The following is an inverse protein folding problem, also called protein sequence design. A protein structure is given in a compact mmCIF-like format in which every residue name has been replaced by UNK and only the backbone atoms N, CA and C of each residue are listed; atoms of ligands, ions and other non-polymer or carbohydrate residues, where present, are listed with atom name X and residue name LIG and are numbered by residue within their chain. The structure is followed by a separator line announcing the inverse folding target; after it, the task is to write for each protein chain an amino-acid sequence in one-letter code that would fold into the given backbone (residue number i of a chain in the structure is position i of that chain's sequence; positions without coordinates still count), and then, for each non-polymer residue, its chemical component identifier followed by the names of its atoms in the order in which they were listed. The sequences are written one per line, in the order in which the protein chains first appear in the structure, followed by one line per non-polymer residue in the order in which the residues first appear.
data_IF_440047329507
#
_entry.id   IF_440047329507
#
_cell.length_a   1.000
_cell.length_b   1.000
_cell.length_c   1.000
_cell.angle_alpha   90.00
_cell.angle_beta   90.00
_cell.angle_gamma   90.00
#
_symmetry.space_group_name_H-M   'P 1'
#
loop_
_entity.id
_entity.type
_entity.pdbx_description
1 polymer ?
#
# COMPACT_ATOMS: atom_id res chain seq x y z
N UNK A 1 -15.48 10.81 23.50
CA UNK A 1 -16.44 11.66 24.06
C UNK A 1 -16.19 12.95 24.47
N UNK A 2 -14.34 13.14 24.90
CA UNK A 2 -14.05 14.63 24.84
C UNK A 2 -13.93 14.88 23.65
N UNK A 3 -13.57 15.04 22.65
CA UNK A 3 -13.40 15.14 21.38
C UNK A 3 -14.82 15.27 20.62
N UNK A 4 -16.02 14.76 21.13
CA UNK A 4 -17.24 15.51 20.48
C UNK A 4 -17.54 16.37 21.20
N UNK A 5 -17.66 16.73 22.34
CA UNK A 5 -17.86 17.44 23.75
C UNK A 5 -16.63 19.11 22.85
N UNK A 6 -15.71 18.52 22.50
CA UNK A 6 -15.15 20.10 22.47
C UNK A 6 -15.56 20.63 20.69
N UNK A 7 -15.84 19.56 19.93
CA UNK A 7 -16.26 19.94 18.64
C UNK A 7 -18.08 21.02 18.98
N UNK A 8 -18.35 20.06 19.73
CA UNK A 8 -19.86 20.85 20.19
C UNK A 8 -19.61 22.20 20.77
N UNK A 9 -19.06 22.44 21.48
CA UNK A 9 -18.21 23.75 22.19
C UNK A 9 -17.99 24.66 21.10
N UNK A 10 -16.99 24.42 20.27
CA UNK A 10 -16.63 24.89 19.14
C UNK A 10 -17.74 25.50 18.38
N UNK A 11 -18.43 24.91 17.87
CA UNK A 11 -19.63 24.89 17.31
C UNK A 11 -20.29 26.15 18.13
N UNK A 12 -20.84 25.51 19.16
CA UNK A 12 -21.58 26.89 19.92
C UNK A 12 -21.08 27.90 19.82
N UNK A 13 -19.94 28.24 20.21
CA UNK A 13 -18.99 28.99 20.37
C UNK A 13 -19.00 30.17 18.77
N UNK A 14 -18.79 29.51 18.02
CA UNK A 14 -18.55 29.75 16.80
C UNK A 14 -20.75 30.14 15.97
N UNK A 15 -21.43 29.81 16.51
CA UNK A 15 -22.99 30.16 16.69
C UNK A 15 -22.78 31.26 17.39
N UNK A 16 -22.54 31.66 18.61
CA UNK A 16 -22.36 32.81 20.21
C UNK A 16 -21.57 33.82 19.10
N UNK A 17 -20.55 33.50 18.48
CA UNK A 17 -19.86 34.52 17.64
C UNK A 17 -20.38 35.22 16.31
N UNK A 18 -20.89 34.31 15.47
CA UNK A 18 -21.98 34.95 14.72
C UNK A 18 -23.49 35.65 14.70
N UNK A 19 -23.91 35.07 16.43
CA UNK A 19 -25.38 35.93 16.75
C UNK A 19 -25.22 37.33 17.29
N UNK A 20 -23.68 37.30 18.12
CA UNK A 20 -23.02 38.62 18.36
C UNK A 20 -23.05 39.42 17.21
N UNK A 21 -22.61 38.80 15.95
CA UNK A 21 -22.11 39.78 14.91
C UNK A 21 -23.27 40.12 14.27
N UNK A 22 -24.29 39.48 14.42
CA UNK A 22 -25.53 39.85 14.06
C UNK A 22 -26.53 40.92 14.57
N UNK A 23 -26.25 40.60 16.28
CA UNK A 23 -26.71 42.05 17.41
C UNK A 23 -26.13 43.01 16.82
N UNK A 24 -24.44 43.02 16.71
CA UNK A 24 -24.01 44.28 16.39
C UNK A 24 -24.35 45.04 15.01
N UNK A 25 -24.62 44.46 14.38
CA UNK A 25 -25.61 44.55 13.04
C UNK A 25 -26.60 45.21 13.43
N UNK A 26 -27.99 44.30 13.95
CA UNK A 26 -28.98 45.12 14.08
C UNK A 26 -28.54 46.55 15.33
N UNK A 27 -27.56 46.46 16.48
CA UNK A 27 -27.08 47.71 16.88
C UNK A 27 -26.88 48.87 16.29
N UNK A 28 -26.63 49.06 14.91
CA UNK A 28 -26.00 50.00 13.92
C UNK A 28 -27.45 50.43 13.55
N UNK A 29 -28.16 50.66 13.99
CA UNK A 29 -29.91 51.45 13.49
C UNK A 29 -29.02 53.39 13.38
N UNK A 30 -29.04 53.11 12.06
CA UNK A 30 -28.44 54.54 11.54
C UNK A 30 -27.38 54.68 10.51
N UNK A 31 -26.71 53.29 10.89
CA UNK A 31 -25.66 53.14 9.93
C UNK A 31 -26.19 52.57 8.11
N UNK A 32 -26.34 53.41 7.17
CA UNK A 32 -26.57 52.72 5.94
C UNK A 32 -25.73 52.10 5.19
N UNK A 33 -25.89 50.32 5.53
CA UNK A 33 -26.38 49.44 5.09
C UNK A 33 -26.27 49.32 3.79
N UNK A 34 -25.23 49.48 2.67
CA UNK A 34 -26.38 49.11 1.03
C UNK A 34 -26.66 47.30 0.82
N UNK A 35 -27.62 47.47 1.08
CA UNK A 35 -28.05 46.12 0.80
C UNK A 35 -28.65 45.75 -0.35
N UNK A 36 -28.11 46.64 -1.63
CA UNK A 36 -28.02 46.47 -2.66
C UNK A 36 -27.72 45.25 -3.56
N UNK A 37 -26.57 44.48 -2.86
CA UNK A 37 -26.36 43.03 -3.17
C UNK A 37 -25.09 43.24 -4.55
N UNK A 38 -24.88 44.27 -4.63
CA UNK A 38 -23.86 44.71 -5.55
C UNK A 38 -22.49 45.16 -5.12
N UNK A 39 -21.27 44.55 -5.85
CA UNK A 39 -20.50 44.53 -4.61
C UNK A 39 -19.84 46.12 -4.89
N UNK A 40 -19.49 46.80 -4.40
CA UNK A 40 -18.66 48.09 -4.17
C UNK A 40 -17.33 48.39 -4.21
N UNK A 41 -16.86 49.20 -4.90
CA UNK A 41 -15.20 49.42 -5.00
C UNK A 41 -14.10 48.59 -3.41
N UNK A 42 -15.20 49.30 -2.45
CA UNK A 42 -14.58 48.67 -1.12
C UNK A 42 -14.38 47.58 -1.00
N UNK A 43 -15.71 46.64 -1.50
CA UNK A 43 -15.58 45.37 -1.28
C UNK A 43 -14.98 44.61 -2.20
N UNK A 44 -14.64 45.22 -3.47
CA UNK A 44 -13.82 44.52 -4.11
C UNK A 44 -12.23 44.83 -4.07
N UNK A 45 -11.66 46.05 -3.30
CA UNK A 45 -10.74 45.97 -2.49
C UNK A 45 -10.23 44.79 -1.43
N UNK A 46 -11.38 45.08 -0.49
CA UNK A 46 -10.71 44.14 0.50
C UNK A 46 -11.04 42.67 0.01
N UNK A 47 -11.66 41.97 -1.03
CA UNK A 47 -11.69 41.16 -1.44
C UNK A 47 -10.36 40.65 -2.30
N UNK A 48 -9.48 41.88 -2.95
CA UNK A 48 -8.30 41.85 -3.75
C UNK A 48 -7.23 41.68 -2.30
N UNK A 49 -7.40 42.00 -1.22
CA UNK A 49 -6.09 42.03 -0.33
C UNK A 49 -6.87 40.41 0.33
N UNK A 50 -7.63 39.75 0.40
CA UNK A 50 -8.32 39.23 1.53
C UNK A 50 -7.62 37.81 0.49
N UNK A 51 -7.90 38.08 -0.70
CA UNK A 51 -7.02 36.73 -1.73
C UNK A 51 -5.56 36.39 -1.71
N UNK A 52 -4.72 37.50 -1.30
CA UNK A 52 -3.34 37.34 -1.21
C UNK A 52 -3.09 36.75 0.51
N UNK A 53 -3.90 36.88 1.40
CA UNK A 53 -4.10 36.32 2.72
C UNK A 53 -4.50 35.07 2.62
N UNK A 54 -5.64 34.71 1.27
CA UNK A 54 -5.65 33.03 1.20
C UNK A 54 -4.28 32.64 0.66
N UNK A 55 -3.87 32.78 -0.32
CA UNK A 55 -2.98 32.36 -1.11
C UNK A 55 -1.33 32.55 0.01
N UNK A 56 -1.13 33.05 1.14
CA UNK A 56 -0.31 32.78 2.48
C UNK A 56 -0.24 31.82 2.91
N UNK A 57 -1.99 31.83 3.37
CA UNK A 57 -2.23 30.65 4.09
C UNK A 57 -1.95 29.36 3.38
N UNK A 58 -2.66 29.27 1.74
CA UNK A 58 -2.02 28.02 1.25
C UNK A 58 -0.61 27.44 1.79
N UNK A 59 0.27 28.70 0.88
CA UNK A 59 1.41 28.02 1.69
C UNK A 59 2.34 28.00 2.55
N UNK A 60 1.46 28.60 3.64
CA UNK A 60 2.08 28.64 5.32
C UNK A 60 1.67 27.34 5.66
N UNK A 61 0.47 26.75 4.96
CA UNK A 61 0.08 25.24 5.84
C UNK A 61 0.51 24.47 4.84
N UNK A 62 0.83 24.40 3.51
CA UNK A 62 1.73 23.46 2.76
C UNK A 62 2.97 23.33 3.25
N UNK A 63 3.70 24.64 3.33
CA UNK A 63 5.50 24.39 3.95
C UNK A 63 5.18 23.82 5.42
N UNK A 64 4.11 24.33 6.38
CA UNK A 64 3.77 23.47 7.70
C UNK A 64 3.92 22.26 7.19
N UNK A 65 2.84 21.68 6.37
CA UNK A 65 2.92 19.68 6.12
C UNK A 65 3.91 19.36 5.98
N UNK A 66 4.80 19.88 4.57
CA UNK A 66 6.10 19.04 3.73
C UNK A 66 6.65 19.28 5.71
N UNK A 67 7.26 20.27 6.22
CA UNK A 67 7.92 20.06 7.33
C UNK A 67 7.73 19.31 8.32
N UNK A 68 6.20 19.10 8.96
CA UNK A 68 5.59 18.24 10.03
C UNK A 68 5.98 16.84 9.18
N UNK A 69 4.99 16.43 8.44
CA UNK A 69 5.30 15.11 7.97
C UNK A 69 5.82 14.44 6.74
N UNK A 70 7.42 15.54 5.71
CA UNK A 70 7.91 14.69 4.95
C UNK A 70 8.53 13.63 5.78
N UNK A 71 9.20 13.71 6.74
CA UNK A 71 9.96 12.53 7.42
C UNK A 71 9.05 11.10 7.67
N UNK A 72 8.08 11.24 6.94
CA UNK A 72 7.25 9.65 6.45
C UNK A 72 7.49 9.49 5.38
N UNK A 73 7.55 9.86 4.44
CA UNK A 73 7.87 9.43 2.98
C UNK A 73 8.99 8.69 2.67
N UNK A 74 8.67 7.69 2.20
CA UNK A 74 10.01 6.58 2.02
C UNK A 74 11.28 7.72 1.54
N UNK A 75 12.71 7.02 1.88
CA UNK A 75 13.56 8.24 1.87
C UNK A 75 14.51 7.37 0.61
N UNK A 76 15.82 6.37 0.59
CA UNK A 76 16.80 6.43 -0.11
C UNK A 76 16.12 4.88 -0.35
N UNK A 77 15.65 4.61 -1.86
CA UNK A 77 15.46 3.90 -2.66
C UNK A 77 16.34 2.22 -2.53
N UNK A 78 15.79 1.09 -1.82
CA UNK A 78 16.87 -0.12 -2.29
C UNK A 78 17.01 -0.99 -3.17
N UNK A 79 16.42 -0.38 -4.50
CA UNK A 79 16.66 -1.04 -5.73
C UNK A 79 17.12 0.00 -6.83
N UNK A 80 17.98 -0.91 -7.89
CA UNK A 80 18.50 0.57 -8.55
C UNK A 80 17.26 1.29 -9.35
N UNK A 81 16.39 0.49 -10.03
CA UNK A 81 15.15 0.68 -10.64
C UNK A 81 14.42 1.72 -10.04
N UNK A 82 14.32 1.69 -8.38
CA UNK A 82 13.22 2.16 -7.69
C UNK A 82 14.49 4.15 -7.33
N UNK A 83 15.64 3.87 -7.98
CA UNK A 83 16.16 5.51 -8.23
C UNK A 83 15.98 5.95 -9.24
N UNK A 84 15.56 5.24 -10.60
CA UNK A 84 14.76 5.69 -11.93
C UNK A 84 13.39 6.58 -11.30
N UNK A 85 12.49 5.87 -10.68
CA UNK A 85 11.24 6.10 -10.33
C UNK A 85 11.03 7.26 -9.58
N UNK A 86 12.19 7.27 -8.28
CA UNK A 86 12.25 8.36 -7.20
C UNK A 86 12.69 9.78 -8.35
N UNK A 87 13.65 10.09 -9.09
CA UNK A 87 14.04 10.99 -9.67
C UNK A 87 12.87 11.34 -10.54
N UNK A 88 12.51 10.62 -11.66
CA UNK A 88 11.28 10.91 -12.14
C UNK A 88 9.63 11.59 -11.57
N UNK A 89 9.90 10.67 -10.30
CA UNK A 89 8.88 11.99 -9.00
C UNK A 89 9.54 13.30 -8.52
N UNK A 90 10.88 13.27 -8.56
CA UNK A 90 11.09 14.99 -7.75
C UNK A 90 11.53 15.14 -9.17
N UNK A 91 11.55 14.95 -10.46
CA UNK A 91 11.41 15.43 -11.49
C UNK A 91 9.64 16.73 -11.41
N UNK A 92 9.20 16.03 -11.75
CA UNK A 92 7.31 16.03 -11.57
C UNK A 92 7.27 16.84 -10.55
N UNK A 93 7.62 16.73 -9.20
CA UNK A 93 7.47 17.91 -8.16
C UNK A 93 8.42 18.92 -8.27
N UNK A 94 9.22 18.99 -8.77
CA UNK A 94 9.68 20.38 -8.87
C UNK A 94 9.10 21.06 -10.05
N UNK A 95 8.72 20.11 -11.42
CA UNK A 95 7.98 20.95 -12.39
C UNK A 95 6.45 21.82 -11.91
N UNK A 96 5.65 20.60 -11.00
CA UNK A 96 4.30 20.98 -10.52
C UNK A 96 4.32 22.08 -10.27
N UNK A 97 5.43 22.07 -9.24
CA UNK A 97 5.38 23.17 -7.26
C UNK A 97 5.85 24.61 -8.15
N UNK A 98 6.83 24.56 -9.45
CA UNK A 98 7.08 25.87 -10.08
C UNK A 98 6.21 26.42 -11.27
N UNK A 99 5.39 25.39 -11.26
CA UNK A 99 4.16 25.67 -12.30
C UNK A 99 2.91 25.91 -11.36
N UNK A 100 2.54 25.34 -10.30
CA UNK A 100 1.87 25.81 -9.49
C UNK A 100 2.07 26.92 -8.89
N UNK A 101 3.30 27.71 -8.52
CA UNK A 101 3.65 28.95 -7.85
C UNK A 101 3.46 29.60 -8.80
N UNK A 102 4.00 29.81 -10.20
CA UNK A 102 3.66 30.87 -10.90
C UNK A 102 2.62 31.37 -11.18
N UNK A 103 1.53 30.24 -11.50
CA UNK A 103 0.09 30.11 -11.86
C UNK A 103 -0.88 30.48 -10.32
N UNK A 104 -0.54 29.88 -9.54
CA UNK A 104 -0.87 31.01 -8.12
C UNK A 104 -0.96 32.18 -8.06
N UNK A 105 0.35 32.58 -8.15
CA UNK A 105 0.81 33.64 -8.59
C UNK A 105 -0.26 35.16 -9.03
N UNK A 106 0.59 34.00 -10.28
CA UNK A 106 -0.57 35.01 -11.22
C UNK A 106 -2.02 35.20 -11.49
N UNK A 107 -2.70 34.24 -10.96
CA UNK A 107 -3.85 34.25 -10.69
C UNK A 107 -4.64 35.35 -9.26
N UNK A 108 -4.04 35.29 -8.33
CA UNK A 108 -4.09 36.46 -7.63
C UNK A 108 -3.53 37.63 -7.87
N UNK A 109 -2.44 37.70 -8.46
CA UNK A 109 -2.52 39.22 -8.92
C UNK A 109 -3.18 39.78 -10.18
N UNK A 110 -3.49 38.66 -10.62
CA UNK A 110 -4.43 39.43 -12.30
C UNK A 110 -6.21 39.28 -11.00
N UNK A 111 -6.49 38.74 -10.29
CA UNK A 111 -7.38 39.28 -9.39
C UNK A 111 -7.44 40.31 -8.87
N UNK A 112 -6.04 40.55 -8.14
CA UNK A 112 -6.02 41.72 -7.65
C UNK A 112 -6.10 43.29 -8.27
N UNK A 113 -5.21 43.17 -9.58
CA UNK A 113 -5.01 44.36 -10.45
C UNK A 113 -6.25 44.67 -10.88
N UNK A 114 -7.17 43.52 -11.16
CA UNK A 114 -8.33 44.02 -12.21
C UNK A 114 -9.22 43.62 -11.76
N UNK A 115 -9.99 43.76 -10.33
CA UNK A 115 -10.69 43.94 -9.43
C UNK A 115 -11.96 44.53 -9.94
N UNK A 116 -13.16 44.46 -9.54
CA UNK A 116 -14.15 45.56 -10.34
C UNK A 116 -13.83 47.26 -9.33
N UNK A 117 -13.76 48.05 -10.08
CA UNK A 117 -13.80 49.50 -10.24
C UNK A 117 -14.68 50.50 -10.99
N UNK A 118 -15.35 51.01 -10.56
CA UNK A 118 -16.43 51.87 -11.50
C UNK A 118 -15.74 52.77 -12.32
N UNK A 119 -14.61 53.28 -12.75
CA UNK A 119 -14.02 54.03 -13.32
C UNK A 119 -13.33 53.56 -14.25
N UNK A 120 -13.05 52.03 -14.35
CA UNK A 120 -12.21 50.96 -15.42
C UNK A 120 -13.84 49.59 -15.72
N UNK A 121 -13.06 50.31 -17.29
CA UNK A 121 -13.97 49.43 -17.93
C UNK A 121 -12.89 48.34 -18.10
N UNK A 122 -13.60 46.64 -18.39
CA UNK A 122 -12.75 45.57 -18.74
C UNK A 122 -12.38 45.74 -20.10
N UNK A 123 -11.15 45.41 -20.11
CA UNK A 123 -10.84 45.02 -22.20
C UNK A 123 -11.46 43.92 -22.09
N UNK A 124 -12.18 44.42 -23.30
CA UNK A 124 -12.90 43.13 -24.14
C UNK A 124 -11.64 41.98 -25.18
N UNK A 125 -11.17 41.23 -25.02
CA UNK A 125 -9.97 40.32 -25.44
C UNK A 125 -10.75 39.04 -25.83
N UNK A 126 -10.71 38.57 -27.42
CA UNK A 126 -11.61 37.11 -27.22
C UNK A 126 -10.60 35.88 -27.52
N UNK A 127 -9.56 36.30 -28.37
CA UNK A 127 -8.52 35.23 -27.92
C UNK A 127 -7.28 35.76 -28.50
N UNK A 128 -6.08 34.70 -28.58
CA UNK A 128 -4.78 34.69 -29.09
C UNK A 128 -4.09 33.59 -29.35
N UNK A 129 -3.93 33.49 -30.61
CA UNK A 129 -4.17 32.14 -31.33
C UNK A 129 -2.03 31.96 -30.64
N UNK A 130 -1.50 33.12 -30.49
CA UNK A 130 -0.20 33.21 -30.09
C UNK A 130 0.07 32.87 -28.60
N UNK A 131 -0.36 32.86 -27.93
CA UNK A 131 -0.87 32.67 -26.17
C UNK A 131 -1.49 31.04 -26.17
N UNK A 132 -2.38 31.02 -27.15
CA UNK A 132 -3.38 29.55 -27.28
C UNK A 132 -1.86 28.75 -27.90
N UNK A 133 -1.06 28.73 -28.79
CA UNK A 133 0.10 28.14 -29.23
C UNK A 133 1.03 27.47 -28.04
N UNK A 134 1.52 28.62 -27.54
CA UNK A 134 2.30 28.41 -26.09
C UNK A 134 1.66 27.64 -24.99
N UNK A 135 0.47 28.18 -24.60
CA UNK A 135 0.22 27.04 -23.37
C UNK A 135 -0.39 25.82 -23.97
N UNK A 136 -0.51 25.47 -24.91
CA UNK A 136 -0.72 24.07 -25.52
C UNK A 136 0.70 23.39 -26.18
N UNK A 137 1.45 24.09 -27.00
CA UNK A 137 2.90 23.55 -26.88
C UNK A 137 3.55 23.15 -25.97
N UNK A 138 3.77 23.91 -25.19
CA UNK A 138 4.81 24.03 -23.93
C UNK A 138 4.54 22.92 -22.93
N UNK A 139 3.37 22.34 -22.50
CA UNK A 139 2.84 21.28 -21.63
C UNK A 139 2.77 19.73 -22.54
N UNK A 140 3.16 20.11 -23.60
CA UNK A 140 2.54 18.63 -24.64
C UNK A 140 4.04 18.34 -24.91
N UNK A 141 5.40 19.07 -24.99
CA UNK A 141 6.44 18.96 -25.04
C UNK A 141 7.04 18.40 -23.72
N UNK A 142 6.64 19.33 -22.86
CA UNK A 142 6.99 18.84 -21.08
C UNK A 142 6.56 17.36 -20.88
N UNK A 143 5.32 17.27 -21.45
CA UNK A 143 4.45 15.84 -21.02
C UNK A 143 5.13 14.72 -21.75
N UNK A 144 5.63 15.13 -23.24
CA UNK A 144 5.96 14.23 -23.92
C UNK A 144 7.53 13.26 -23.33
N UNK A 145 8.10 14.22 -22.86
CA UNK A 145 9.50 14.46 -22.17
C UNK A 145 9.58 13.24 -20.99
N UNK A 146 8.55 13.56 -20.25
CA UNK A 146 8.42 12.97 -19.09
C UNK A 146 7.85 11.63 -19.47
N UNK A 147 6.77 11.39 -20.26
CA UNK A 147 6.02 10.26 -21.06
C UNK A 147 7.77 9.09 -20.84
N UNK A 148 8.37 9.93 -21.84
CA UNK A 148 9.22 9.26 -22.84
C UNK A 148 10.36 8.46 -21.60
N UNK A 149 10.98 9.59 -20.69
CA UNK A 149 11.55 8.92 -19.23
C UNK A 149 10.95 7.86 -18.66
N UNK A 150 9.11 8.02 -18.52
CA UNK A 150 8.53 7.21 -17.53
C UNK A 150 8.54 5.93 -18.55
N UNK A 151 8.43 5.64 -19.75
CA UNK A 151 8.53 4.37 -20.79
C UNK A 151 9.91 4.01 -20.57
N UNK A 152 10.85 4.22 -20.47
CA UNK A 152 11.50 4.31 -20.28
C UNK A 152 12.52 3.07 -18.95
N UNK A 153 11.83 4.00 -17.91
CA UNK A 153 11.66 3.19 -16.35
C UNK A 153 10.88 2.29 -16.16
N UNK A 154 9.57 2.13 -16.96
CA UNK A 154 8.80 0.71 -16.86
C UNK A 154 9.42 -0.16 -17.84
N UNK A 155 9.72 0.18 -19.08
CA UNK A 155 10.56 -1.17 -19.54
C UNK A 155 11.69 -1.51 -18.66
N UNK A 156 12.65 -0.70 -18.20
CA UNK A 156 13.41 -1.49 -17.67
C UNK A 156 13.24 -2.48 -16.66
N UNK A 157 12.24 -1.83 -15.89
CA UNK A 157 11.56 -3.43 -14.84
C UNK A 157 10.59 -4.00 -14.96
N UNK A 158 10.05 -3.77 -15.97
CA UNK A 158 9.07 -5.26 -16.94
C UNK A 158 9.51 -6.06 -17.67
N UNK A 159 10.64 -5.40 -18.60
CA UNK A 159 11.20 -6.24 -19.35
C UNK A 159 12.50 -6.98 -18.81
N UNK A 160 12.25 -8.22 -19.36
CA UNK A 160 13.29 -9.22 -18.66
C UNK A 160 14.43 -10.56 -19.79
N UNK A 161 15.38 -10.13 -20.34
CA UNK A 161 16.04 -10.39 -21.63
C UNK A 161 15.77 -12.13 -20.72
N UNK A 162 15.59 -13.17 -21.80
CA UNK A 162 15.41 -14.41 -21.84
C UNK A 162 17.21 -15.16 -21.71
N UNK A 163 17.88 -14.44 -21.93
CA UNK A 163 19.36 -14.82 -21.86
C UNK A 163 19.86 -13.94 -20.41
N UNK A 164 19.49 -13.27 -19.94
CA UNK A 164 19.94 -12.34 -19.14
C UNK A 164 20.10 -13.31 -17.25
N UNK A 165 20.69 -13.33 -16.69
CA UNK A 165 21.30 -14.33 -15.57
C UNK A 165 20.68 -13.63 -14.50
N UNK A 166 19.10 -14.17 -14.27
CA UNK A 166 18.30 -13.97 -13.32
C UNK A 166 17.91 -14.97 -12.32
N UNK A 167 17.62 -14.63 -11.45
CA UNK A 167 16.94 -15.61 -10.48
C UNK A 167 15.65 -15.74 -10.60
N UNK A 168 15.17 -16.85 -10.97
CA UNK A 168 13.78 -16.72 -11.17
C UNK A 168 12.85 -17.12 -9.24
N UNK A 169 11.70 -16.41 -8.95
CA UNK A 169 10.78 -16.13 -8.26
C UNK A 169 9.60 -16.16 -8.23
N UNK A 170 8.84 -17.01 -7.79
CA UNK A 170 7.16 -17.13 -8.04
C UNK A 170 6.97 -16.62 -6.72
N UNK A 171 6.39 -15.27 -6.50
CA UNK A 171 5.04 -15.36 -5.17
C UNK A 171 3.75 -15.69 -5.33
N UNK A 172 3.36 -16.46 -4.93
CA UNK A 172 1.64 -17.16 -4.54
C UNK A 172 0.72 -16.32 -3.78
N UNK A 173 0.25 -15.45 -4.25
CA UNK A 173 -0.85 -14.56 -3.62
C UNK A 173 -1.93 -15.67 -3.06
N UNK A 174 -2.58 -15.27 -1.62
CA UNK A 174 -3.62 -16.25 -1.19
C UNK A 174 -4.58 -15.23 -0.14
N UNK A 175 -5.42 -15.18 0.56
CA UNK A 175 -6.19 -14.72 1.54
C UNK A 175 -5.47 -15.77 2.69
N UNK A 176 -5.19 -15.02 3.55
CA UNK A 176 -4.67 -13.69 3.42
C UNK A 176 -2.50 -14.12 3.85
N UNK A 177 -2.10 -14.60 2.87
CA UNK A 177 -0.54 -14.82 3.32
C UNK A 177 0.23 -14.39 1.77
N UNK A 178 1.51 -15.04 2.06
CA UNK A 178 2.43 -14.54 0.72
C UNK A 178 3.39 -16.18 0.72
N UNK A 179 3.43 -17.07 -0.27
CA UNK A 179 3.86 -18.02 -0.23
C UNK A 179 5.02 -17.83 -1.40
N UNK A 180 6.33 -18.22 -1.31
CA UNK A 180 7.14 -18.04 -2.05
C UNK A 180 7.92 -19.43 -2.49
N UNK A 181 8.43 -19.40 -4.12
CA UNK A 181 8.66 -20.42 -4.54
C UNK A 181 9.69 -20.17 -5.52
N UNK A 182 11.10 -20.70 -5.16
CA UNK A 182 12.46 -20.52 -5.93
C UNK A 182 12.55 -21.35 -7.39
N UNK A 183 12.83 -20.62 -8.26
CA UNK A 183 12.89 -21.80 -9.28
C UNK A 183 14.56 -22.57 -8.69
N UNK A 184 14.83 -23.91 -8.75
CA UNK A 184 15.84 -24.31 -8.27
C UNK A 184 17.57 -24.41 -9.09
N UNK A 185 18.25 -25.49 -9.28
CA UNK A 185 19.39 -25.51 -9.93
C UNK A 185 19.46 -25.43 -11.22
N UNK A 186 18.29 -25.53 -12.09
CA UNK A 186 17.73 -25.12 -13.47
C UNK A 186 17.42 -24.31 -13.66
N UNK A 187 17.35 -23.66 -12.91
CA UNK A 187 16.63 -21.91 -12.73
C UNK A 187 15.29 -21.80 -13.62
N UNK A 188 14.46 -22.89 -13.80
CA UNK A 188 13.17 -22.92 -14.24
C UNK A 188 12.15 -23.32 -13.56
N UNK A 189 11.55 -22.66 -12.87
CA UNK A 189 9.73 -23.00 -12.24
C UNK A 189 9.32 -23.74 -12.89
N UNK A 190 9.15 -24.86 -12.15
CA UNK A 190 8.07 -26.25 -12.71
C UNK A 190 6.59 -25.52 -13.08
N UNK A 191 5.51 -26.18 -13.93
CA UNK A 191 4.34 -25.72 -14.17
C UNK A 191 3.78 -25.63 -13.08
N UNK A 192 2.53 -24.95 -12.75
CA UNK A 192 1.73 -24.74 -11.60
C UNK A 192 0.17 -24.64 -11.98
N UNK A 193 -1.06 -25.14 -11.39
CA UNK A 193 -2.11 -25.34 -11.53
C UNK A 193 -2.81 -25.26 -10.07
N UNK A 194 -3.58 -24.37 -9.95
CA UNK A 194 -4.72 -24.41 -9.13
C UNK A 194 -5.13 -25.50 -8.33
N UNK A 195 -5.35 -26.27 -9.78
CA UNK A 195 -6.19 -27.70 -9.53
C UNK A 195 -5.33 -28.77 -9.07
N UNK A 196 -3.90 -28.63 -8.57
CA UNK A 196 -2.86 -29.34 -8.45
C UNK A 196 -2.67 -29.25 -6.92
N UNK A 197 -3.54 -28.34 -6.82
CA UNK A 197 -3.40 -27.93 -4.65
C UNK A 197 -4.19 -29.27 -3.57
N UNK A 198 -3.04 -29.43 -3.06
CA UNK A 198 -3.37 -30.85 -2.27
C UNK A 198 -2.19 -30.99 -0.94
N UNK A 199 -2.88 -31.44 0.12
CA UNK A 199 -1.52 -31.64 1.44
C UNK A 199 -0.58 -30.83 0.95
N UNK A 200 0.37 -30.87 1.10
CA UNK A 200 1.77 -30.02 1.51
C UNK A 200 1.86 -29.15 0.35
N UNK A 201 1.20 -29.67 -1.09
CA UNK A 201 1.09 -28.67 -2.28
C UNK A 201 0.69 -27.62 -2.46
N UNK A 202 0.80 -26.61 -1.42
CA UNK A 202 -0.05 -25.60 -1.43
C UNK A 202 0.02 -24.81 -2.76
N UNK A 203 1.23 -24.62 -3.50
CA UNK A 203 1.03 -23.90 -5.08
C UNK A 203 0.51 -24.22 -5.92
N UNK A 204 -0.02 -25.44 -5.76
CA UNK A 204 -0.34 -26.39 -7.24
C UNK A 204 0.86 -26.61 -8.15
N UNK A 205 2.24 -26.43 -7.77
CA UNK A 205 2.99 -27.19 -8.65
C UNK A 205 2.88 -28.55 -9.51
N UNK A 206 3.08 -28.95 -10.45
CA UNK A 206 2.65 -30.22 -11.39
C UNK A 206 4.17 -30.86 -10.87
N UNK A 207 4.17 -32.17 -10.23
CA UNK A 207 5.06 -32.81 -9.72
C UNK A 207 5.79 -33.70 -10.79
N UNK A 208 4.65 -34.20 -11.95
CA UNK A 208 5.21 -34.51 -13.34
C UNK A 208 6.09 -33.86 -14.17
N UNK A 209 6.08 -32.55 -14.19
CA UNK A 209 6.58 -31.67 -14.67
C UNK A 209 8.34 -31.93 -14.11
N UNK A 210 9.37 -32.36 -14.93
CA UNK A 210 10.56 -32.39 -14.69
C UNK A 210 11.47 -30.93 -13.76
N UNK A 211 11.00 -29.73 -14.33
CA UNK A 211 11.51 -28.45 -13.41
C UNK A 211 11.01 -28.11 -12.26
N UNK A 212 10.24 -29.20 -11.80
CA UNK A 212 9.48 -28.91 -10.42
C UNK A 212 10.48 -29.84 -9.63
N UNK A 213 11.30 -30.78 -9.86
CA UNK A 213 12.04 -31.33 -8.43
C UNK A 213 12.87 -30.95 -7.84
N UNK A 214 13.56 -29.90 -8.21
CA UNK A 214 14.33 -28.98 -7.44
C UNK A 214 14.08 -27.35 -7.32
N UNK A 215 12.21 -27.10 -7.57
CA UNK A 215 11.80 -26.28 -6.77
C UNK A 215 11.32 -26.02 -5.19
N UNK A 216 11.56 -24.94 -4.72
CA UNK A 216 12.05 -24.87 -3.22
C UNK A 216 11.17 -23.90 -2.72
N UNK A 217 9.98 -24.27 -1.54
CA UNK A 217 8.87 -23.54 -1.08
C UNK A 217 9.33 -22.86 -0.19
N UNK A 218 8.79 -21.68 0.25
CA UNK A 218 9.16 -21.26 2.06
C UNK A 218 8.39 -20.05 1.96
N UNK A 219 8.18 -19.60 3.14
CA UNK A 219 7.58 -18.81 3.73
C UNK A 219 7.75 -16.96 3.78
N UNK A 220 9.67 -16.82 4.26
CA UNK A 220 10.16 -16.08 4.36
C UNK A 220 11.08 -16.08 3.08
N UNK A 221 11.07 -15.08 2.53
CA UNK A 221 11.47 -14.38 1.08
C UNK A 221 12.98 -13.66 1.32
N UNK A 222 13.95 -14.28 0.86
CA UNK A 222 15.40 -14.22 0.97
C UNK A 222 15.95 -13.87 -0.32
N UNK A 223 16.50 -12.55 -0.63
CA UNK A 223 17.24 -12.43 -2.09
C UNK A 223 18.48 -11.70 -2.01
N UNK A 224 19.48 -12.13 -3.26
CA UNK A 224 20.73 -11.49 -3.20
C UNK A 224 21.24 -10.08 -3.60
N UNK A 225 21.46 -9.38 -2.62
CA UNK A 225 22.31 -8.22 -3.18
C UNK A 225 22.91 -7.96 -4.37
N UNK A 226 22.58 -7.19 -5.53
CA UNK A 226 23.27 -7.03 -6.58
C UNK A 226 23.39 -7.62 -8.07
N UNK A 227 22.25 -9.10 -7.65
CA UNK A 227 21.59 -9.72 -8.85
C UNK A 227 20.17 -9.21 -9.12
N UNK A 228 19.60 -9.49 -10.40
CA UNK A 228 18.52 -9.24 -10.74
C UNK A 228 17.45 -10.37 -10.27
N UNK A 229 16.50 -10.01 -9.74
CA UNK A 229 15.39 -11.40 -8.97
C UNK A 229 14.15 -10.61 -10.48
N UNK A 230 13.97 -12.03 -11.00
CA UNK A 230 12.66 -11.69 -11.70
C UNK A 230 12.00 -12.19 -10.74
N UNK A 231 10.32 -11.29 -10.57
CA UNK A 231 9.53 -12.29 -9.80
C UNK A 231 8.63 -12.59 -11.03
N UNK A 232 7.55 -13.74 -10.54
CA UNK A 232 6.56 -14.14 -11.29
C UNK A 232 5.70 -14.59 -10.15
N UNK A 233 4.24 -13.43 -10.67
CA UNK A 233 3.11 -13.30 -9.49
C UNK A 233 1.94 -14.13 -9.97
N UNK A 234 1.10 -15.44 -9.10
CA UNK A 234 -0.35 -16.13 -9.68
C UNK A 234 -0.65 -15.36 -8.33
N UNK A 235 -2.23 -15.62 -8.32
CA UNK A 235 -3.45 -15.54 -7.13
C UNK A 235 -3.69 -16.48 -7.29
N UNK A 236 -4.19 -17.66 -6.10
CA UNK A 236 -5.14 -18.66 -5.85
C UNK A 236 -6.51 -17.95 -6.10
N UNK A 237 -6.99 -17.00 -5.31
CA UNK A 237 -8.21 -16.71 -5.03
C UNK A 237 -8.63 -15.12 -5.35
N UNK A 238 -8.51 -14.25 -5.34
CA UNK A 238 -8.68 -13.06 -5.78
C UNK A 238 -7.68 -11.76 -6.03
N UNK A 239 -7.96 -10.28 -6.40
CA UNK A 239 -6.84 -10.00 -6.74
C UNK A 239 -6.29 -9.49 -5.45
N UNK A 240 -4.64 -9.41 -5.58
CA UNK A 240 -4.18 -8.88 -4.75
C UNK A 240 -3.03 -8.09 -5.70
N UNK A 241 -1.72 -7.57 -4.69
CA UNK A 241 -0.74 -6.59 -5.60
C UNK A 241 0.38 -6.73 -4.37
N UNK A 242 1.55 -7.46 -5.23
CA UNK A 242 2.57 -7.61 -4.02
C UNK A 242 3.59 -6.31 -4.49
N UNK A 243 3.47 -5.51 -3.22
CA UNK A 243 3.72 -4.20 -3.35
C UNK A 243 5.06 -4.46 -2.78
N UNK A 244 6.48 -3.89 -3.05
CA UNK A 244 7.52 -3.76 -2.46
C UNK A 244 8.21 -2.08 -2.45
N UNK A 245 7.60 -1.34 -1.00
CA UNK A 245 7.67 -0.17 -0.72
C UNK A 245 9.78 0.14 -1.06
N UNK A 246 10.50 0.03 -0.32
CA UNK A 246 11.79 0.30 -0.44
C UNK A 246 11.96 -0.04 -1.41
N UNK A 247 11.62 -1.01 -2.45
CA UNK A 247 12.18 -1.15 -3.89
C UNK A 247 11.62 -0.95 -5.34
N UNK A 248 10.50 0.07 -4.61
CA UNK A 248 9.45 1.10 -5.49
C UNK A 248 8.84 0.22 -6.70
N UNK A 249 8.74 -1.30 -6.50
CA UNK A 249 8.09 -2.04 -7.41
C UNK A 249 6.92 -2.81 -7.11
N UNK A 250 5.46 -2.76 -7.46
CA UNK A 250 4.32 -3.38 -7.34
C UNK A 250 4.05 -4.15 -8.71
N UNK A 251 3.47 -4.73 -8.66
CA UNK A 251 2.21 -5.68 -9.45
C UNK A 251 1.53 -6.59 -8.82
N UNK A 252 0.18 -6.12 -9.74
CA UNK A 252 -1.19 -7.09 -9.42
C UNK A 252 -0.94 -8.28 -9.71
N UNK A 253 -1.21 -9.52 -8.68
CA UNK A 253 -1.55 -10.87 -8.86
C UNK A 253 -2.75 -11.06 -9.26
N UNK A 254 -2.96 -11.65 -10.54
CA UNK A 254 -4.09 -12.00 -10.83
C UNK A 254 -4.34 -12.95 -11.16
N UNK A 255 -5.79 -13.46 -10.87
CA UNK A 255 -6.37 -15.17 -10.42
C UNK A 255 -6.16 -15.80 -12.13
N UNK A 256 -5.80 -16.22 -12.07
CA UNK A 256 -5.40 -16.78 -14.02
C UNK A 256 -4.79 -16.65 -14.85
N UNK A 257 -3.59 -15.46 -14.16
CA UNK A 257 -2.34 -15.07 -15.28
C UNK A 257 -1.71 -14.93 -14.34
N UNK A 258 -0.52 -14.88 -15.05
CA UNK A 258 0.94 -14.88 -14.70
C UNK A 258 1.44 -13.51 -14.66
N UNK A 259 2.22 -12.40 -14.06
CA UNK A 259 2.24 -10.88 -13.90
C UNK A 259 3.84 -11.05 -13.77
N UNK A 260 4.59 -9.94 -13.81
CA UNK A 260 5.62 -10.72 -13.70
C UNK A 260 6.78 -8.62 -13.47
N UNK A 261 7.82 -8.97 -13.22
CA UNK A 261 8.64 -7.87 -12.97
C UNK A 261 9.74 -8.26 -12.15
N UNK A 262 10.87 -7.32 -12.77
CA UNK A 262 12.28 -7.77 -12.09
C UNK A 262 13.23 -6.50 -11.96
N UNK A 263 13.71 -6.71 -10.18
CA UNK A 263 14.85 -5.52 -10.14
C UNK A 263 16.17 -6.46 -9.35
N UNK A 264 17.04 -5.20 -9.31
CA UNK A 264 18.22 -5.58 -8.60
C UNK A 264 18.46 -4.73 -7.04
N UNK A 265 18.63 -5.31 -6.34
CA UNK A 265 18.47 -5.14 -4.82
C UNK A 265 19.65 -4.56 -4.62
N UNK A 266 20.10 -3.16 -3.98
CA UNK A 266 21.20 -2.60 -3.75
C UNK A 266 21.82 -2.31 -2.26
N UNK A 267 20.89 -2.84 -1.47
CA UNK A 267 21.68 -2.62 0.20
C UNK A 267 20.53 -4.50 0.36
N UNK A 268 21.62 -4.67 1.11
CA UNK A 268 21.53 -6.24 1.99
C UNK A 268 20.21 -5.28 3.60
N UNK A 269 19.54 -6.03 4.18
CA UNK A 269 18.91 -5.41 4.91
C UNK A 269 19.60 -5.67 6.45
N UNK A 270 20.95 -5.67 6.43
CA UNK A 270 22.09 -5.20 7.45
C UNK A 270 22.56 -4.18 7.16
N UNK A 271 22.61 -3.70 5.51
CA UNK A 271 23.65 -2.25 5.43
C UNK A 271 22.38 -1.39 5.51
N UNK A 272 21.32 -1.31 4.93
CA UNK A 272 19.84 -0.87 5.10
C UNK A 272 20.02 -0.44 6.65
N UNK A 273 19.86 -0.84 7.49
CA UNK A 273 19.84 -0.68 9.05
C UNK A 273 20.60 0.53 9.40
N UNK A 274 21.73 0.42 9.01
CA UNK A 274 22.84 0.70 9.27
C UNK A 274 22.96 2.33 8.62
N UNK A 275 22.30 2.34 7.67
CA UNK A 275 21.97 4.31 6.88
C UNK A 275 21.94 4.74 8.16
N UNK A 276 22.16 6.32 8.32
CA UNK A 276 22.28 7.53 9.42
C UNK A 276 20.22 7.36 9.59
N UNK A 277 19.80 7.68 8.84
CA UNK A 277 18.61 8.12 8.70
C UNK A 277 17.58 7.04 9.37
N UNK A 278 18.00 5.70 9.05
CA UNK A 278 17.28 4.48 9.72
C UNK A 278 17.63 4.31 10.67
N UNK A 279 18.55 4.59 11.26
CA UNK A 279 19.37 4.42 12.75
C UNK A 279 17.94 5.68 13.31
N UNK A 280 18.24 6.53 13.10
CA UNK A 280 17.64 8.11 13.59
C UNK A 280 15.66 7.52 13.73
N UNK A 281 15.19 6.92 12.70
CA UNK A 281 13.67 6.81 12.27
C UNK A 281 13.38 5.36 13.13
N UNK A 282 14.07 4.41 13.34
CA UNK A 282 14.12 3.42 14.27
C UNK A 282 14.57 3.54 15.51
N UNK A 283 15.31 4.67 16.20
CA UNK A 283 15.43 4.85 17.23
C UNK A 283 14.44 6.01 17.79
N UNK A 284 13.88 6.80 17.01
CA UNK A 284 12.57 7.60 17.56
C UNK A 284 10.70 6.59 17.56
N UNK A 285 10.95 5.62 16.34
CA UNK A 285 9.99 4.69 17.04
C UNK A 285 10.35 4.12 17.99
N UNK A 286 10.96 3.33 18.77
CA UNK A 286 10.96 2.76 19.93
C UNK A 286 10.76 3.63 20.82
N UNK A 287 11.63 4.53 21.12
CA UNK A 287 10.88 5.36 22.08
C UNK A 287 9.37 5.88 22.16
N UNK A 288 8.98 6.21 20.94
CA UNK A 288 7.20 6.42 21.04
C UNK A 288 7.14 4.87 21.57
N UNK A 289 6.99 4.00 21.45
CA UNK A 289 7.00 2.92 21.29
C UNK A 289 6.84 2.21 23.06
N UNK A 290 7.82 3.17 23.49
CA UNK A 290 7.99 2.58 24.99
C UNK A 290 7.04 3.58 25.55
N UNK A 291 7.15 5.00 24.90
CA UNK A 291 6.64 5.76 25.93
C UNK A 291 4.87 5.46 25.72
N UNK A 292 4.08 4.50 24.86
CA UNK A 292 2.78 4.47 24.49
C UNK A 292 2.78 3.02 25.18
N UNK A 293 3.75 2.10 25.27
CA UNK A 293 3.73 0.79 26.40
C UNK A 293 3.34 1.46 27.70
N UNK A 294 3.90 2.25 28.10
CA UNK A 294 3.72 3.19 29.70
C UNK A 294 2.06 2.91 30.01
N UNK A 295 1.62 3.54 28.84
CA UNK A 295 0.02 4.00 28.71
C UNK A 295 -0.74 2.44 28.84
N UNK A 296 -0.26 1.83 27.31
CA UNK A 296 -1.03 0.39 27.36
C UNK A 296 -1.06 -0.55 29.11
N UNK A 297 0.12 -0.85 29.26
CA UNK A 297 0.16 -1.12 30.71
C UNK A 297 -0.81 -0.99 31.61
N UNK A 298 -0.63 0.13 31.78
CA UNK A 298 -1.54 0.90 32.74
C UNK A 298 -3.06 0.63 32.40
N UNK A 299 -3.54 0.36 31.47
CA UNK A 299 -5.07 0.24 30.71
C UNK A 299 -4.68 -1.24 30.99
N UNK A 300 -3.69 -2.12 31.05
CA UNK A 300 -4.57 -3.85 31.60
C UNK A 300 -3.78 -4.51 30.11
N UNK A 301 -2.89 -3.81 29.08
CA UNK A 301 -2.77 -4.11 27.80
C UNK A 301 -1.38 -4.48 28.18
N UNK A 302 -0.52 -5.36 27.15
CA UNK A 302 0.80 -5.29 27.08
C UNK A 302 1.96 -4.62 26.63
N UNK A 303 2.79 -4.63 26.56
CA UNK A 303 3.71 -3.41 26.27
C UNK A 303 4.28 -4.15 24.90
N UNK A 304 4.95 -2.33 24.17
CA UNK A 304 4.93 -2.90 22.20
C UNK A 304 6.36 -3.31 22.43
N UNK A 305 6.60 -4.56 21.45
CA UNK A 305 7.69 -4.80 21.41
C UNK A 305 8.54 -3.48 20.58
N UNK A 306 10.16 -3.69 21.01
CA UNK A 306 10.81 -2.59 20.02
C UNK A 306 10.63 -3.15 18.60
N UNK A 307 10.23 -2.13 17.52
CA UNK A 307 10.63 -2.27 16.41
C UNK A 307 12.16 -2.67 15.70
N UNK A 308 12.08 -3.33 14.82
CA UNK A 308 13.37 -3.30 13.79
C UNK A 308 12.49 -3.13 12.64
N UNK A 309 13.52 -2.40 11.86
CA UNK A 309 13.49 -2.29 10.26
C UNK A 309 13.91 -4.21 9.58
N UNK A 310 12.76 -4.15 8.59
CA UNK A 310 13.29 -5.47 7.90
C UNK A 310 12.35 -4.83 6.44
N UNK A 311 12.50 -5.06 5.39
CA UNK A 311 12.22 -4.94 4.30
C UNK A 311 10.56 -5.93 4.53
N UNK A 312 9.74 -5.37 3.62
CA UNK A 312 8.30 -6.36 3.84
C UNK A 312 7.91 -5.99 2.06
N UNK A 313 7.02 -7.38 1.83
CA UNK A 313 6.25 -7.39 0.96
C UNK A 313 5.06 -7.22 1.22
N UNK A 314 4.04 -6.01 0.67
CA UNK A 314 2.85 -5.66 0.89
C UNK A 314 1.65 -6.26 0.52
N UNK A 315 0.69 -6.25 0.76
CA UNK A 315 -0.45 -6.67 -0.07
C UNK A 315 -0.97 -5.34 -0.29
N UNK A 316 -0.84 -4.75 -1.74
CA UNK A 316 -1.37 -3.30 -1.73
C UNK A 316 -2.52 -3.35 -3.07
N UNK A 317 -3.61 -4.51 -2.84
CA UNK A 317 -4.49 -4.08 -3.31
C UNK A 317 -5.75 -4.70 -2.22
N UNK A 318 -7.04 -4.44 -2.16
CA UNK A 318 -7.90 -4.92 -1.15
C UNK A 318 -8.75 -5.92 -1.67
N UNK A 319 -8.44 -7.10 -0.77
CA UNK A 319 -8.28 -8.37 -0.95
C UNK A 319 -9.80 -9.19 0.06
N UNK A 320 -9.99 -8.57 0.73
CA UNK A 320 -10.85 -8.94 2.21
C UNK A 320 -10.55 -8.13 3.26
N UNK A 321 -11.10 -9.63 4.35
CA UNK A 321 -10.94 -8.61 5.81
C UNK A 321 -9.78 -8.60 6.54
N UNK A 322 -9.02 -9.11 6.21
CA UNK A 322 -7.16 -8.86 6.44
C UNK A 322 -6.36 -8.92 5.68
N UNK A 323 -6.76 -7.83 4.71
CA UNK A 323 -5.98 -7.54 3.90
C UNK A 323 -4.57 -6.73 4.63
N UNK A 324 -5.02 -5.86 5.77
CA UNK A 324 -4.31 -4.96 6.43
C UNK A 324 -3.06 -5.64 6.80
N UNK A 325 -2.94 -7.12 7.19
CA UNK A 325 -2.05 -7.95 8.03
C UNK A 325 -1.40 -8.55 6.88
N UNK A 326 -1.70 -8.60 5.29
CA UNK A 326 -1.24 -9.56 4.67
C UNK A 326 0.49 -8.84 3.76
N UNK A 327 1.10 -9.32 4.87
CA UNK A 327 2.74 -9.14 4.76
C UNK A 327 3.91 -10.61 4.72
N UNK A 328 5.00 -10.23 4.40
CA UNK A 328 5.88 -11.44 4.41
C UNK A 328 7.31 -10.58 4.14
N UNK A 329 8.03 -11.18 5.38
CA UNK A 329 9.43 -10.44 5.45
C UNK A 329 10.26 -10.93 4.38
N UNK A 330 10.63 -9.66 3.49
CA UNK A 330 12.06 -10.00 2.89
C UNK A 330 13.60 -9.86 3.36
N UNK A 331 14.17 -10.88 3.14
CA UNK A 331 15.59 -10.61 4.14
C UNK A 331 16.41 -10.27 2.41
N UNK A 332 17.63 -9.08 2.31
CA UNK A 332 18.27 -9.18 1.18
C UNK A 332 19.25 -9.96 2.13
N UNK A 333 19.85 -10.40 1.52
CA UNK A 333 21.50 -11.10 1.52
C UNK A 333 22.56 -10.92 0.88
N UNK A 334 23.94 -10.75 1.28
CA UNK A 334 24.93 -11.22 0.87
C UNK A 334 24.57 -12.15 -0.15
N UNK A 335 25.18 -12.33 -1.13
CA UNK A 335 25.17 -13.25 -2.37
C UNK A 335 25.91 -14.51 -1.73
N UNK A 336 27.08 -14.66 -0.79
CA UNK A 336 27.66 -15.69 -0.11
C UNK A 336 25.92 -16.32 1.01
N UNK A 337 25.24 -15.26 1.91
CA UNK A 337 24.57 -15.65 2.56
C UNK A 337 23.36 -16.37 1.97
N UNK A 338 22.91 -15.47 1.01
CA UNK A 338 22.03 -16.12 0.12
C UNK A 338 22.23 -17.95 -0.32
N UNK A 339 23.55 -17.88 -0.87
CA UNK A 339 23.40 -19.47 -1.34
C UNK A 339 23.88 -20.34 0.08
N UNK A 340 24.10 -20.00 1.08
CA UNK A 340 24.20 -20.67 2.20
C UNK A 340 23.05 -21.01 2.80
N UNK A 341 22.15 -20.20 3.15
CA UNK A 341 20.75 -20.34 3.11
C UNK A 341 19.84 -20.96 2.44
N UNK A 342 19.96 -20.59 0.88
CA UNK A 342 19.60 -21.77 0.43
C UNK A 342 19.83 -23.52 0.39
N UNK A 343 21.20 -23.23 0.50
CA UNK A 343 21.64 -24.56 0.34
C UNK A 343 20.62 -25.62 1.88
N UNK A 344 20.43 -24.66 2.72
CA UNK A 344 19.62 -25.23 3.96
C UNK A 344 18.43 -25.45 3.42
N UNK A 345 17.55 -25.42 2.40
CA UNK A 345 16.03 -25.56 2.22
C UNK A 345 16.19 -26.81 1.47
N UNK A 346 14.97 -27.59 1.51
CA UNK A 346 14.40 -29.04 1.18
C UNK A 346 13.37 -28.67 0.16
N UNK A 347 13.92 -29.23 -0.96
CA UNK A 347 12.95 -29.19 -2.55
C UNK A 347 11.42 -29.18 -2.22
N UNK A 348 10.42 -28.98 -2.37
CA UNK A 348 8.78 -29.65 -2.71
C UNK A 348 8.58 -31.06 -3.11
N UNK A 349 9.76 -31.54 -3.76
CA UNK A 349 9.49 -32.60 -4.13
C UNK A 349 9.64 -33.76 -3.02
N UNK A 350 11.43 -33.44 -2.06
CA UNK A 350 11.28 -33.96 -1.14
C UNK A 350 10.16 -33.67 0.05
N UNK A 351 9.71 -32.61 0.07
CA UNK A 351 8.71 -32.44 0.90
C UNK A 351 7.67 -33.21 0.85
N UNK A 352 7.34 -33.59 0.01
CA UNK A 352 6.03 -34.49 -0.60
C UNK A 352 6.59 -35.79 -0.60
N UNK A 353 7.80 -36.24 -0.78
CA UNK A 353 7.77 -37.33 -0.56
C UNK A 353 8.06 -38.38 1.06
N UNK A 354 8.64 -37.12 2.12
CA UNK A 354 8.51 -37.49 3.44
C UNK A 354 7.23 -37.19 4.15
N UNK A 355 6.54 -36.22 3.54
CA UNK A 355 5.16 -36.54 4.03
C UNK A 355 4.38 -38.05 3.86
N UNK A 356 4.62 -38.55 2.06
CA UNK A 356 3.83 -39.40 1.68
C UNK A 356 4.62 -41.05 2.28
N UNK A 357 5.61 -40.86 3.16
CA UNK A 357 6.44 -41.64 3.92
C UNK A 357 6.07 -41.47 5.52
N UNK A 358 5.80 -40.70 6.12
CA UNK A 358 4.71 -40.47 6.81
C UNK A 358 3.13 -40.76 7.18
N UNK A 359 2.44 -41.12 6.06
CA UNK A 359 1.79 -41.37 6.07
C UNK A 359 1.46 -43.15 5.89
N UNK A 360 0.92 -43.74 7.40
CA UNK A 360 1.03 -44.87 7.34
C UNK A 360 -0.17 -45.51 6.52
N UNK A 361 0.02 -46.93 5.89
CA UNK A 361 -1.57 -47.28 5.12
C UNK A 361 -2.50 -47.55 6.49
N UNK A 362 -3.49 -46.84 6.45
CA UNK A 362 -4.53 -47.21 7.32
C UNK A 362 -4.86 -48.83 7.59
N UNK A 363 -4.78 -49.27 8.65
CA UNK A 363 -5.34 -51.00 8.67
C UNK A 363 -6.76 -50.84 8.17
N UNK A 364 -6.35 -51.76 7.16
CA UNK A 364 -7.98 -51.85 6.30
C UNK A 364 -8.93 -52.29 7.60
N UNK A 365 -9.88 -51.35 7.94
CA UNK A 365 -10.42 -51.88 9.19
C UNK A 365 -11.62 -53.20 8.76
N UNK A 366 -11.20 -54.04 8.89
CA UNK A 366 -12.33 -55.08 8.21
C UNK A 366 -13.40 -55.50 8.64
N UNK A 367 -14.63 -54.75 7.88
CA UNK A 367 -15.91 -54.47 7.83
C UNK A 367 -16.79 -55.20 9.30
N UNK A 368 -16.96 -54.42 9.86
CA UNK A 368 -18.47 -54.87 10.85
C UNK A 368 -19.24 -54.80 10.17
N UNK A 369 -20.23 -55.90 9.79
CA UNK A 369 -20.98 -55.81 9.01
C UNK A 369 -22.67 -55.21 9.77
N UNK A 370 -23.18 -54.55 8.74
CA UNK A 370 -24.02 -53.52 8.54
C UNK A 370 -25.29 -54.26 9.49
N UNK A 371 -24.87 -54.98 10.04
CA UNK A 371 -26.49 -56.09 11.50
C UNK A 371 -26.08 -54.98 12.25
N UNK A 372 -24.50 -55.40 13.17
CA UNK A 372 -24.83 -54.60 14.73
C UNK A 372 -24.83 -53.19 14.89
N UNK A 373 -24.85 -52.42 14.07
CA UNK A 373 -25.09 -50.76 13.73
C UNK A 373 -26.53 -50.34 14.05
N UNK A 374 -27.54 -51.83 13.37
CA UNK A 374 -28.92 -51.58 13.64
C UNK A 374 -29.34 -52.15 14.59
N UNK A 375 -28.93 -52.83 15.13
CA UNK A 375 -29.36 -53.62 16.22
C UNK A 375 -28.89 -52.65 17.75
N UNK A 376 -27.74 -51.85 17.72
CA UNK A 376 -27.68 -50.76 18.50
C UNK A 376 -28.58 -49.33 18.30
N UNK A 377 -29.09 -49.20 16.66
CA UNK A 377 -29.50 -47.75 17.17
C UNK A 377 -31.20 -48.26 17.29
N UNK A 378 -31.99 -49.77 17.08
CA UNK A 378 -32.97 -50.18 17.99
C UNK A 378 -32.88 -49.97 18.86
N UNK A 379 -31.66 -50.86 19.81
CA UNK A 379 -32.04 -50.69 21.19
C UNK A 379 -32.00 -49.04 21.93
N UNK A 380 -31.51 -48.17 21.48
CA UNK A 380 -31.80 -46.55 21.99
C UNK A 380 -32.51 -46.03 21.78
N UNK A 381 -33.30 -46.39 20.09
CA UNK A 381 -34.94 -45.86 20.09
C UNK A 381 -36.01 -45.85 20.72
N UNK A 382 -35.87 -47.62 21.53
CA UNK A 382 -36.52 -48.11 22.09
C UNK A 382 -36.26 -47.58 23.82
N UNK A 383 -35.25 -47.28 24.21
CA UNK A 383 -34.89 -46.74 25.69
C UNK A 383 -35.43 -45.55 25.64
N UNK A 384 -35.60 -44.74 24.30
CA UNK A 384 -35.92 -43.28 24.49
C UNK A 384 -37.70 -43.43 24.43
N UNK A 385 -37.90 -44.35 23.59
CA UNK A 385 -39.67 -44.51 23.74
C UNK A 385 -40.43 -44.71 24.83
N UNK A 386 -39.64 -45.79 25.81
CA UNK A 386 -39.69 -46.08 27.09
C UNK A 386 -39.52 -45.11 28.25
N UNK A 387 -38.73 -44.19 28.10
CA UNK A 387 -38.46 -42.63 28.51
C UNK A 387 -39.33 -41.91 28.42
N UNK A 388 -39.89 -41.62 27.08
CA UNK A 388 -40.91 -40.57 27.14
C UNK A 388 -41.85 -41.05 27.47
N UNK A 389 -42.41 -42.49 27.49
CA UNK A 389 -43.53 -42.83 27.72
C UNK A 389 -43.72 -42.81 29.55
N UNK A 390 -42.75 -42.74 30.40
CA UNK A 390 -42.62 -42.77 31.63
C UNK A 390 -42.99 -41.11 32.06
N UNK A 391 -42.67 -40.17 31.19
CA UNK A 391 -42.72 -38.61 31.01
C UNK A 391 -44.15 -38.28 31.08
N UNK A 392 -44.84 -38.74 30.30
CA UNK A 392 -46.26 -38.71 30.12
C UNK A 392 -47.66 -39.34 30.88
N UNK A 393 -46.81 -40.00 31.78
CA UNK A 393 -47.67 -40.70 33.22
C UNK A 393 -47.48 -40.13 34.52
N UNK A 394 -46.94 -39.06 34.61
CA UNK A 394 -46.88 -37.89 35.58
C UNK A 394 -47.16 -36.64 34.94
#
# INVERSE_FOLDING_TARGET
MTSLLVIVVLVLLAVALWQLTRIFDLTQVGASSDDSQVASDNDNNVQGYVMFGFLAFIYIFTIYGLLKWGNLALHTPASEHGLLVDNLMNITWVLIFVVQFITQGLLYWFSFKNRGNKDKKALFFADSNKLEALWSIIPSVVLACLILYGLYAWNNIMFVDKDEDVIEIELYAQQFKWTARYAGEDNVLGKANVRLIEGINTLGVDMSDKNSADDIVVSELHIPKGKKVHFKMRSQDVLHSAYFPHFRAQMNCVPGMVTEFAFVPTYTTAEYRELPFMIEKVANINKLRAENSVKLVAEGGTALDPYTFDYLLLCNKICGASHYNMQMKVVVDTPEDYKKWLSEKTTLAQDIKAAKASEKPAEAVKGTSDSTIKDTVNAVVDTVAAAIAKVAMK
#
